data_IF_033569208028
#
_entry.id   IF_033569208028
#
_cell.length_a   1.000
_cell.length_b   1.000
_cell.length_c   1.000
_cell.angle_alpha   90.00
_cell.angle_beta   90.00
_cell.angle_gamma   90.00
#
_symmetry.space_group_name_H-M   'P 1'
#
loop_
_entity.id
_entity.type
_entity.pdbx_description
1 polymer ?
#
# COMPACT_ATOMS: atom_id res chain seq x y z
N UNK A 1 16.53 1.80 20.64
CA UNK A 1 16.10 2.06 19.14
C UNK A 1 15.98 0.82 18.62
N UNK A 2 14.74 0.81 17.96
CA UNK A 2 13.68 -0.65 17.52
C UNK A 2 14.06 -0.71 15.66
N UNK A 3 15.51 -0.47 15.50
CA UNK A 3 15.64 -0.76 14.24
C UNK A 3 15.26 -2.56 13.61
N UNK A 4 14.89 -2.51 12.43
CA UNK A 4 14.77 -4.00 12.14
C UNK A 4 15.48 -4.55 10.80
N UNK A 5 16.56 -5.31 11.11
CA UNK A 5 17.30 -5.76 9.80
C UNK A 5 16.68 -6.68 9.32
N UNK A 6 16.13 -7.04 8.19
CA UNK A 6 15.82 -8.79 7.22
C UNK A 6 16.79 -8.77 6.37
N UNK A 7 17.41 -9.72 5.99
CA UNK A 7 18.86 -10.23 5.46
C UNK A 7 18.43 -11.40 4.87
N UNK A 8 17.81 -11.67 3.49
CA UNK A 8 18.18 -12.68 2.93
C UNK A 8 17.02 -13.71 3.84
N UNK A 9 15.92 -13.47 3.60
CA UNK A 9 14.42 -14.03 4.56
C UNK A 9 13.92 -15.01 3.84
N UNK A 10 13.70 -16.32 3.80
CA UNK A 10 12.85 -16.88 3.18
C UNK A 10 12.13 -17.75 4.25
N UNK A 11 10.86 -17.91 4.40
CA UNK A 11 9.89 -19.12 4.77
C UNK A 11 9.53 -19.69 3.37
N UNK A 12 9.79 -21.40 4.24
CA UNK A 12 9.41 -22.21 3.07
C UNK A 12 8.19 -23.29 4.27
N UNK A 13 7.07 -23.70 3.76
CA UNK A 13 6.44 -24.53 4.42
C UNK A 13 6.94 -25.96 4.42
N UNK A 14 6.45 -26.82 5.20
CA UNK A 14 7.15 -28.51 5.13
C UNK A 14 5.78 -28.80 3.96
N UNK A 15 6.41 -29.54 2.56
CA UNK A 15 5.56 -30.04 1.84
C UNK A 15 5.33 -28.43 0.61
N UNK A 16 5.36 -27.62 1.17
CA UNK A 16 5.13 -26.52 -0.18
C UNK A 16 6.39 -27.06 -1.19
N UNK A 17 6.08 -26.98 -2.42
CA UNK A 17 6.68 -26.48 -3.57
C UNK A 17 7.54 -25.24 -3.95
N UNK A 18 7.16 -24.46 -3.17
CA UNK A 18 8.16 -23.25 -3.87
C UNK A 18 7.74 -22.35 -2.11
N UNK A 19 8.39 -21.62 -2.00
CA UNK A 19 8.70 -20.74 -0.73
C UNK A 19 7.68 -19.70 -0.67
N UNK A 20 7.15 -19.28 0.54
CA UNK A 20 5.79 -18.60 1.09
C UNK A 20 6.75 -17.16 0.87
N UNK A 21 8.08 -16.94 0.85
CA UNK A 21 8.82 -15.58 0.96
C UNK A 21 9.99 -15.62 0.81
N UNK A 22 10.74 -15.43 -0.30
CA UNK A 22 11.81 -15.38 -0.91
C UNK A 22 12.50 -14.46 -0.66
N UNK A 23 13.92 -14.27 -0.21
CA UNK A 23 15.12 -13.41 -0.49
C UNK A 23 14.39 -11.82 -0.34
N UNK A 24 13.77 -12.33 0.97
CA UNK A 24 12.87 -10.82 1.56
C UNK A 24 13.97 -10.14 2.68
N UNK A 25 15.00 -8.83 1.96
CA UNK A 25 15.80 -8.07 2.40
C UNK A 25 15.19 -6.38 2.55
N UNK A 26 15.27 -5.81 3.91
CA UNK A 26 14.77 -4.93 4.07
C UNK A 26 14.91 -4.16 5.52
N UNK A 27 15.61 -3.16 5.60
CA UNK A 27 16.03 -2.35 6.49
C UNK A 27 14.84 -0.98 6.87
N UNK A 28 14.31 -1.13 8.35
CA UNK A 28 13.47 -0.61 8.89
C UNK A 28 13.82 0.23 10.00
N UNK A 29 13.86 1.44 9.66
CA UNK A 29 14.52 2.74 11.01
C UNK A 29 13.46 2.58 12.11
N UNK A 30 14.29 2.88 12.89
CA UNK A 30 13.74 3.54 14.03
C UNK A 30 12.70 4.92 14.44
N UNK A 31 11.80 3.76 15.13
CA UNK A 31 10.27 5.27 14.75
C UNK A 31 9.79 5.51 13.57
N UNK A 32 10.02 4.56 12.31
CA UNK A 32 9.44 4.59 10.94
C UNK A 32 8.01 3.61 11.05
N UNK A 33 7.13 4.41 10.57
CA UNK A 33 6.04 3.71 10.31
C UNK A 33 5.87 2.88 8.42
N UNK A 34 6.19 1.42 8.60
CA UNK A 34 6.08 0.97 6.99
C UNK A 34 5.20 -0.25 7.28
N UNK A 35 4.55 0.02 6.36
CA UNK A 35 2.94 -0.75 5.28
C UNK A 35 3.61 -1.77 4.29
N UNK A 36 3.38 -3.00 4.82
CA UNK A 36 3.31 -3.75 3.58
C UNK A 36 2.04 -4.02 3.15
N UNK A 37 2.60 -3.61 1.47
CA UNK A 37 1.46 -4.04 0.63
C UNK A 37 1.40 -5.21 -0.50
N UNK A 38 -0.23 -5.47 -0.91
CA UNK A 38 0.45 -6.51 -1.76
C UNK A 38 -1.24 -7.71 -2.17
N UNK A 39 -1.14 -8.25 -3.26
CA UNK A 39 -2.31 -9.12 -3.38
C UNK A 39 -2.73 -10.04 -1.77
N UNK A 40 -3.37 -10.77 -2.26
CA UNK A 40 -3.65 -11.67 -0.96
C UNK A 40 -2.96 -13.15 -1.56
N UNK A 41 -2.20 -13.40 -0.39
CA UNK A 41 -1.17 -14.71 -0.43
C UNK A 41 -0.23 -13.71 -0.89
N UNK A 42 0.60 -12.84 -0.97
CA UNK A 42 1.66 -12.82 -1.26
C UNK A 42 3.20 -12.40 -0.47
N UNK A 43 2.58 -13.00 0.82
CA UNK A 43 3.71 -13.47 2.05
C UNK A 43 3.49 -12.10 3.06
N UNK A 44 2.65 -10.89 2.92
CA UNK A 44 2.39 -10.07 4.00
C UNK A 44 2.68 -10.56 5.51
N UNK A 45 1.35 -11.27 5.89
CA UNK A 45 1.08 -11.87 7.11
C UNK A 45 2.27 -12.87 7.83
N UNK A 46 2.72 -13.21 6.33
CA UNK A 46 3.32 -14.06 6.84
C UNK A 46 5.10 -13.96 7.06
N UNK A 47 5.15 -12.28 6.38
CA UNK A 47 6.81 -12.20 7.07
C UNK A 47 6.57 -10.83 8.45
N UNK A 48 5.38 -10.57 8.57
CA UNK A 48 4.70 -10.16 10.10
C UNK A 48 4.75 -10.93 11.20
N UNK A 49 4.76 -12.44 10.84
CA UNK A 49 4.52 -13.09 12.36
C UNK A 49 5.59 -13.85 11.99
N UNK A 50 6.63 -13.72 11.19
CA UNK A 50 8.38 -14.13 11.14
C UNK A 50 8.78 -13.36 12.07
N UNK A 51 8.32 -11.62 12.02
CA UNK A 51 8.93 -10.99 13.01
C UNK A 51 8.36 -10.54 14.06
N UNK A 52 7.44 -11.22 14.30
CA UNK A 52 6.51 -11.53 15.93
C UNK A 52 7.36 -12.95 16.80
N UNK A 53 7.81 -13.75 16.08
CA UNK A 53 8.50 -15.04 16.23
C UNK A 53 7.31 -16.25 16.06
N UNK A 54 5.75 -15.95 15.54
CA UNK A 54 4.97 -17.16 15.68
C UNK A 54 4.72 -17.75 14.20
N UNK A 55 6.48 -17.53 13.82
CA UNK A 55 6.61 -17.96 12.38
C UNK A 55 8.15 -18.21 12.23
N UNK A 56 8.65 -19.55 12.02
CA UNK A 56 9.98 -19.77 12.03
C UNK A 56 10.38 -19.14 10.99
N UNK A 57 11.95 -18.67 10.80
CA UNK A 57 12.31 -18.43 9.66
C UNK A 57 12.96 -19.68 9.28
N UNK A 58 12.72 -19.72 7.60
CA UNK A 58 13.48 -21.31 6.85
C UNK A 58 14.50 -20.68 6.50
N UNK A 59 15.71 -19.42 6.33
CA UNK A 59 16.62 -19.38 5.77
C UNK A 59 16.98 -17.66 6.22
N UNK A 60 18.19 -17.38 6.28
CA UNK A 60 17.98 -15.60 6.46
C UNK A 60 18.41 -15.69 7.98
N UNK A 61 18.68 -14.18 8.44
CA UNK A 61 18.70 -13.53 9.83
C UNK A 61 17.72 -12.27 9.95
N UNK A 62 16.96 -12.45 10.43
CA UNK A 62 16.18 -11.23 11.07
C UNK A 62 16.76 -10.63 12.90
N UNK A 63 17.25 -9.13 13.10
CA UNK A 63 17.64 -8.48 13.78
C UNK A 63 16.62 -7.44 14.38
N UNK A 64 16.51 -7.19 15.26
CA UNK A 64 15.07 -6.33 16.20
C UNK A 64 16.70 -5.38 16.96
N UNK A 65 16.80 -4.21 16.46
CA UNK A 65 17.63 -3.32 17.60
C UNK A 65 19.21 -3.64 17.81
N UNK A 66 19.29 -4.48 16.51
CA UNK A 66 21.00 -5.36 16.58
C UNK A 66 21.09 -6.43 17.38
N UNK A 67 19.90 -6.82 17.70
CA UNK A 67 19.90 -8.61 18.27
C UNK A 67 19.37 -9.43 17.57
N UNK A 68 20.08 -10.42 17.54
CA UNK A 68 19.33 -11.56 16.48
C UNK A 68 18.28 -11.85 16.86
N UNK A 69 16.92 -12.24 16.52
CA UNK A 69 16.09 -12.61 17.03
C UNK A 69 15.16 -14.42 16.29
N UNK A 70 15.87 -14.69 15.54
CA UNK A 70 15.67 -16.44 15.08
C UNK A 70 14.87 -17.26 15.58
N UNK A 71 15.78 -17.19 16.82
CA UNK A 71 15.34 -18.63 17.81
C UNK A 71 14.84 -17.79 19.32
N UNK A 72 14.44 -16.41 19.03
CA UNK A 72 13.89 -15.86 20.24
C UNK A 72 12.28 -15.62 20.40
N UNK A 73 11.98 -16.34 21.28
CA UNK A 73 10.23 -16.37 21.68
C UNK A 73 10.05 -14.91 21.49
N UNK A 74 7.99 -15.05 21.20
CA UNK A 74 7.51 -14.19 20.98
C UNK A 74 7.26 -12.60 22.43
N UNK A 75 7.94 -13.73 23.15
CA UNK A 75 7.72 -13.21 24.37
C UNK A 75 8.20 -12.19 24.90
N UNK A 76 9.98 -12.50 24.16
CA UNK A 76 11.28 -12.25 24.57
C UNK A 76 11.83 -10.80 23.44
N UNK A 77 10.67 -10.60 22.51
CA UNK A 77 11.17 -9.91 20.93
C UNK A 77 10.67 -8.23 21.15
N UNK A 78 10.37 -8.12 22.44
CA UNK A 78 9.99 -6.56 23.07
C UNK A 78 8.89 -5.97 22.01
N UNK A 79 8.04 -6.73 21.20
CA UNK A 79 6.69 -6.90 20.18
C UNK A 79 5.45 -6.32 20.79
N UNK A 80 4.49 -5.86 20.14
CA UNK A 80 3.13 -6.05 20.25
C UNK A 80 2.30 -6.31 18.92
N UNK A 81 1.79 -7.19 18.94
CA UNK A 81 0.68 -7.48 17.55
C UNK A 81 -0.58 -7.25 17.80
N UNK A 82 -1.29 -6.35 17.25
CA UNK A 82 -2.68 -6.42 17.03
C UNK A 82 -2.95 -7.87 15.59
N UNK A 83 -4.15 -8.38 15.97
CA UNK A 83 -4.28 -9.47 15.17
C UNK A 83 -5.71 -8.82 14.25
N UNK A 84 -6.04 -9.30 13.12
CA UNK A 84 -7.23 -8.67 12.32
C UNK A 84 -8.29 -9.57 13.05
N UNK A 85 -8.29 -10.32 13.78
CA UNK A 85 -9.60 -10.47 14.69
C UNK A 85 -9.54 -9.73 15.65
N UNK A 86 -8.85 -8.87 16.48
CA UNK A 86 -8.36 -8.31 17.36
C UNK A 86 -8.06 -9.12 18.57
N UNK A 87 -8.71 -10.39 18.98
CA UNK A 87 -8.18 -11.49 19.47
C UNK A 87 -8.24 -10.75 21.03
N UNK A 88 -9.41 -10.27 21.59
CA UNK A 88 -10.04 -9.93 22.60
C UNK A 88 -10.31 -10.98 23.54
N UNK A 89 -10.22 -11.11 24.51
CA UNK A 89 -10.84 -11.95 25.78
C UNK A 89 -12.07 -11.98 25.95
N UNK A 90 -13.39 -12.36 25.49
CA UNK A 90 -14.56 -12.30 25.37
C UNK A 90 -15.56 -12.65 26.78
N UNK A 91 -14.57 -12.95 27.83
CA UNK A 91 -15.31 -13.08 29.52
C UNK A 91 -14.90 -12.19 30.16
N UNK A 92 -13.41 -11.39 29.61
CA UNK A 92 -12.84 -10.15 30.69
C UNK A 92 -13.46 -9.09 30.18
N UNK A 93 -13.67 -8.05 30.85
CA UNK A 93 -13.84 -6.77 30.73
C UNK A 93 -12.80 -5.86 29.86
N UNK A 94 -12.57 -4.59 29.48
CA UNK A 94 -12.13 -4.02 28.35
C UNK A 94 -11.09 -3.10 29.70
N UNK A 95 -11.56 -3.14 30.86
CA UNK A 95 -9.98 -3.06 31.73
C UNK A 95 -9.40 -4.19 31.71
N UNK A 96 -9.48 -5.45 32.01
CA UNK A 96 -9.00 -6.48 32.26
C UNK A 96 -8.38 -7.15 30.60
N UNK A 97 -9.04 -7.05 29.68
CA UNK A 97 -8.31 -7.13 28.52
C UNK A 97 -7.12 -6.49 28.48
N UNK A 98 -7.02 -4.81 28.52
CA UNK A 98 -5.89 -4.10 28.39
C UNK A 98 -4.68 -4.50 29.78
N UNK A 99 -5.07 -4.91 31.08
CA UNK A 99 -4.46 -5.22 32.15
C UNK A 99 -3.13 -6.74 32.04
N UNK A 100 -4.33 -7.21 31.13
CA UNK A 100 -3.80 -8.75 30.98
C UNK A 100 -2.36 -8.74 30.77
N UNK A 101 -1.45 -8.27 29.99
CA UNK A 101 -0.30 -8.00 29.73
C UNK A 101 0.59 -7.54 30.91
N UNK A 102 0.13 -6.83 31.57
CA UNK A 102 1.16 -6.61 33.09
C UNK A 102 0.62 -7.24 33.83
N UNK A 103 -0.73 -8.00 34.39
CA UNK A 103 -0.64 -8.88 35.30
C UNK A 103 -0.12 -9.87 35.14
N UNK A 104 0.33 -10.65 33.98
CA UNK A 104 1.70 -11.75 33.63
C UNK A 104 2.47 -11.41 33.73
N UNK A 105 3.07 -10.43 33.76
CA UNK A 105 4.62 -9.83 34.07
C UNK A 105 4.37 -9.70 35.76
N UNK A 106 3.70 -9.88 36.21
CA UNK A 106 3.45 -8.98 38.00
C UNK A 106 4.10 -8.11 37.99
N UNK A 107 3.60 -7.04 37.41
CA UNK A 107 3.96 -5.75 37.81
C UNK A 107 2.84 -5.61 38.91
N UNK A 108 2.75 -3.85 39.78
CA UNK A 108 2.08 -3.63 40.67
C UNK A 108 1.07 -3.01 39.94
N UNK A 109 -0.33 -3.11 41.18
CA UNK A 109 -1.55 -3.55 40.93
C UNK A 109 -2.13 -1.48 40.45
N UNK A 110 -0.92 -0.47 41.44
CA UNK A 110 -1.24 0.70 41.34
C UNK A 110 -0.77 1.21 40.33
N UNK A 111 0.21 0.66 39.43
CA UNK A 111 0.99 0.61 38.17
C UNK A 111 0.12 0.46 37.23
N UNK A 112 -0.83 -0.82 37.12
CA UNK A 112 -1.55 -1.58 35.97
C UNK A 112 -2.68 -0.62 35.82
N UNK A 113 -3.25 0.03 37.13
CA UNK A 113 -4.56 0.96 36.90
C UNK A 113 -4.01 2.53 35.91
N UNK A 114 -2.71 2.74 36.47
CA UNK A 114 -2.36 4.34 35.99
C UNK A 114 -2.15 3.79 34.38
N UNK A 115 -1.48 3.18 34.45
CA UNK A 115 -0.89 2.48 32.32
C UNK A 115 -2.33 1.87 32.08
N UNK A 116 -3.18 1.60 32.02
CA UNK A 116 -4.43 1.24 31.97
C UNK A 116 -5.48 2.73 31.47
N UNK A 117 -5.46 3.33 32.45
CA UNK A 117 -6.41 4.76 32.69
C UNK A 117 -5.76 5.62 31.59
N UNK A 118 -4.40 5.58 31.57
CA UNK A 118 -3.35 6.51 30.36
C UNK A 118 -3.63 6.01 29.11
N UNK A 119 -3.67 4.55 28.44
CA UNK A 119 -3.50 3.94 27.65
C UNK A 119 -5.48 4.30 27.27
N UNK A 120 -6.25 3.78 28.13
CA UNK A 120 -7.88 4.36 27.78
C UNK A 120 -8.28 5.87 27.41
N UNK A 121 -7.59 6.64 28.09
CA UNK A 121 -7.59 8.48 27.72
C UNK A 121 -6.76 8.47 26.55
N UNK A 122 -6.00 7.47 26.09
CA UNK A 122 -5.33 7.83 24.94
C UNK A 122 -6.33 8.19 23.67
N UNK A 123 -6.74 6.56 23.89
CA UNK A 123 -7.87 5.80 22.73
C UNK A 123 -9.66 6.49 22.94
N UNK A 124 -9.49 7.29 23.87
CA UNK A 124 -10.95 7.70 24.11
C UNK A 124 -12.19 6.52 24.74
N UNK A 125 -11.62 5.46 25.74
CA UNK A 125 -12.51 4.42 25.69
C UNK A 125 -12.24 4.15 27.33
N UNK A 126 -12.24 5.16 28.21
CA UNK A 126 -12.21 5.06 29.83
C UNK A 126 -13.76 5.03 29.71
N UNK A 127 -14.62 5.39 29.48
CA UNK A 127 -15.95 5.08 29.53
C UNK A 127 -16.69 4.16 29.28
N UNK A 128 -15.56 2.76 28.61
CA UNK A 128 -15.90 1.43 28.64
C UNK A 128 -14.88 0.50 29.15
N UNK A 129 -14.43 0.93 30.33
CA UNK A 129 -13.63 -0.28 30.35
C UNK A 129 -14.38 -1.64 31.72
N UNK A 130 -15.42 -1.10 31.96
CA UNK A 130 -16.07 -1.95 32.86
C UNK A 130 -17.01 -2.62 31.57
N UNK A 131 -17.03 -2.70 30.44
CA UNK A 131 -17.75 -3.44 30.16
C UNK A 131 -17.30 -4.50 29.05
N UNK A 132 -17.93 -5.32 28.23
CA UNK A 132 -17.23 -6.70 27.65
C UNK A 132 -17.12 -6.45 26.48
N UNK A 133 -16.36 -7.27 25.71
CA UNK A 133 -16.60 -6.88 24.58
C UNK A 133 -17.45 -7.20 23.32
N UNK A 134 -18.43 -8.14 24.13
CA UNK A 134 -19.49 -8.45 23.48
C UNK A 134 -20.85 -7.18 23.18
N UNK A 135 -20.72 -6.19 23.93
CA UNK A 135 -21.24 -4.77 24.22
C UNK A 135 -20.38 -3.73 23.25
N UNK A 136 -19.55 -4.18 22.60
CA UNK A 136 -18.83 -2.90 21.72
C UNK A 136 -19.31 -3.17 20.43
N UNK A 137 -18.32 -1.90 19.58
CA UNK A 137 -18.71 -1.67 18.02
C UNK A 137 -17.55 -2.14 17.74
N UNK A 138 -17.33 -2.74 16.30
CA UNK A 138 -16.18 -2.74 16.05
C UNK A 138 -14.55 -1.98 16.22
N UNK A 139 -15.11 -0.46 16.30
CA UNK A 139 -14.02 0.16 16.12
C UNK A 139 -13.71 0.03 17.63
N UNK A 140 -14.48 0.26 18.53
CA UNK A 140 -14.45 0.53 20.34
C UNK A 140 -13.22 -1.05 20.63
N UNK A 141 -13.89 -1.95 19.58
CA UNK A 141 -13.06 -3.46 20.13
C UNK A 141 -11.78 -3.39 19.59
N UNK A 142 -11.35 -2.39 18.16
CA UNK A 142 -10.29 -2.27 17.80
C UNK A 142 -9.31 -0.94 18.83
N UNK A 143 -9.71 -0.28 19.77
CA UNK A 143 -9.17 0.34 20.44
C UNK A 143 -8.95 0.09 21.29
N UNK A 144 -9.71 -1.16 22.03
CA UNK A 144 -9.18 -2.04 23.21
C UNK A 144 -7.48 -2.82 22.72
N UNK A 145 -7.72 -3.50 21.48
CA UNK A 145 -7.01 -4.02 21.28
C UNK A 145 -5.35 -3.48 20.87
N UNK A 146 -5.63 -2.35 20.88
CA UNK A 146 -4.81 -1.43 20.53
C UNK A 146 -4.32 -0.76 22.01
N UNK A 147 -5.14 -0.72 22.87
CA UNK A 147 -4.41 -0.43 24.05
C UNK A 147 -3.86 -1.35 25.34
N UNK A 148 -4.48 -2.49 24.71
CA UNK A 148 -3.90 -3.76 25.48
C UNK A 148 -2.38 -3.82 24.62
N UNK A 149 -1.84 -3.36 23.56
CA UNK A 149 -0.41 -3.85 22.74
C UNK A 149 0.23 -2.31 23.63
N UNK A 150 -0.32 -0.93 23.69
CA UNK A 150 0.27 0.16 23.85
C UNK A 150 0.49 0.05 26.01
N UNK A 151 0.16 -0.53 26.51
CA UNK A 151 0.48 -0.71 28.07
C UNK A 151 1.68 -0.96 27.91
N UNK A 152 2.71 -1.97 27.21
CA UNK A 152 3.40 -2.79 27.34
C UNK A 152 4.56 -1.96 26.74
N UNK A 153 4.81 -0.58 26.69
CA UNK A 153 5.54 0.28 26.23
C UNK A 153 6.53 -0.91 24.93
N UNK A 154 5.55 -1.54 24.16
CA UNK A 154 6.98 -2.31 23.31
C UNK A 154 7.63 -1.63 22.16
N UNK A 155 8.66 -1.82 21.84
CA UNK A 155 10.12 -0.98 20.97
C UNK A 155 9.43 -1.57 19.38
N UNK A 156 8.20 -2.27 19.25
CA UNK A 156 7.96 -2.32 17.83
C UNK A 156 6.33 -2.80 17.90
N UNK A 157 5.80 -2.15 16.96
CA UNK A 157 4.05 -2.32 16.72
C UNK A 157 3.93 -3.24 15.29
N UNK A 158 3.16 -4.33 15.94
CA UNK A 158 2.89 -5.05 14.17
C UNK A 158 1.44 -4.89 14.16
N UNK A 159 0.78 -4.49 12.90
CA UNK A 159 -0.47 -4.70 12.83
C UNK A 159 -0.86 -5.67 12.01
N UNK A 160 -1.63 -6.51 11.73
CA UNK A 160 -1.97 -7.69 10.98
C UNK A 160 -3.18 -7.07 10.71
N UNK A 161 -3.87 -6.22 9.21
CA UNK A 161 -5.24 -6.06 8.69
C UNK A 161 -6.02 -5.33 10.26
N UNK A 162 -5.60 -4.72 10.88
CA UNK A 162 -6.13 -4.20 12.14
C UNK A 162 -7.41 -3.32 11.55
N UNK A 163 -7.88 -2.92 9.87
CA UNK A 163 -9.44 -2.03 9.63
C UNK A 163 -9.89 -2.84 9.27
N UNK A 164 -9.20 -4.29 8.26
CA UNK A 164 -10.43 -4.63 7.51
C UNK A 164 -11.75 -4.96 7.85
N UNK A 165 -12.35 -5.77 9.30
CA UNK A 165 -13.70 -5.43 9.51
C UNK A 165 -14.18 -4.68 10.10
N UNK A 166 -13.43 -3.57 9.54
CA UNK A 166 -14.87 -1.99 9.55
C UNK A 166 -15.38 -1.37 8.27
N UNK A 167 -16.54 -0.84 9.05
CA UNK A 167 -16.69 -0.15 7.62
C UNK A 167 -16.22 1.17 7.13
N UNK A 168 -16.61 2.11 6.02
CA UNK A 168 -15.93 2.56 5.36
C UNK A 168 -15.57 4.09 6.31
N UNK A 169 -16.76 4.36 6.96
CA UNK A 169 -16.66 5.51 7.59
C UNK A 169 -15.51 5.46 9.25
N UNK A 170 -15.75 3.71 9.33
CA UNK A 170 -15.06 3.89 10.77
C UNK A 170 -13.60 3.44 9.91
N UNK A 171 -13.32 2.97 9.24
CA UNK A 171 -12.28 2.53 8.58
C UNK A 171 -10.96 4.37 8.95
N UNK A 172 -12.11 4.95 8.31
CA UNK A 172 -11.42 6.46 7.44
C UNK A 172 -10.76 7.22 9.04
N UNK A 173 -11.66 7.11 10.24
CA UNK A 173 -11.49 7.41 11.54
C UNK A 173 -10.73 7.02 12.23
N UNK A 174 -10.22 5.16 11.92
CA UNK A 174 -9.56 4.74 12.50
C UNK A 174 -8.06 5.22 12.01
N UNK A 175 -7.76 4.97 10.78
CA UNK A 175 -6.80 5.49 9.82
C UNK A 175 -6.14 6.47 10.67
N UNK A 176 -6.47 7.25 10.91
CA UNK A 176 -6.26 9.10 11.39
C UNK A 176 -5.80 8.74 13.12
N UNK A 177 -6.63 7.77 13.34
CA UNK A 177 -6.27 7.73 14.79
C UNK A 177 -4.99 7.09 15.26
N UNK A 178 -4.98 5.88 14.11
CA UNK A 178 -3.52 5.37 14.38
C UNK A 178 -2.22 5.73 13.81
N UNK A 179 -2.56 6.69 12.77
CA UNK A 179 -0.94 8.30 12.65
C UNK A 179 -1.09 8.67 13.37
N UNK A 180 -1.82 9.28 14.44
CA UNK A 180 -2.09 9.89 15.26
C UNK A 180 -0.91 9.04 16.82
N UNK A 181 -1.46 7.93 16.95
CA UNK A 181 -0.64 6.88 18.20
C UNK A 181 -0.06 7.07 17.60
N UNK A 182 0.77 6.43 16.42
CA UNK A 182 2.38 6.29 15.92
C UNK A 182 3.04 7.59 16.43
N UNK A 183 2.85 8.87 16.03
CA UNK A 183 3.03 10.48 16.45
C UNK A 183 3.74 10.38 18.00
N UNK A 184 2.89 10.08 18.39
CA UNK A 184 2.28 9.79 20.25
C UNK A 184 3.62 9.35 20.45
N UNK A 185 3.23 8.03 20.34
CA UNK A 185 4.20 6.69 21.07
C UNK A 185 6.09 7.18 20.12
N UNK A 186 5.83 7.66 18.84
CA UNK A 186 7.53 7.73 18.96
C UNK A 186 8.12 6.20 18.63
N UNK A 187 7.17 5.01 18.19
CA UNK A 187 7.82 3.82 18.06
C UNK A 187 7.86 3.05 16.85
N UNK A 188 8.64 2.36 16.35
CA UNK A 188 8.70 1.32 15.09
C UNK A 188 7.06 0.58 14.74
N UNK A 189 6.32 1.06 13.90
CA UNK A 189 5.14 0.66 13.08
C UNK A 189 5.44 -0.34 11.88
N UNK A 190 4.50 -1.60 12.13
CA UNK A 190 4.72 -2.39 10.62
C UNK A 190 3.51 -2.51 10.81
N UNK A 191 2.66 -2.13 9.35
CA UNK A 191 1.42 -2.61 9.33
C UNK A 191 0.71 -3.06 7.86
N UNK A 192 0.12 -4.14 7.94
CA UNK A 192 -0.47 -4.94 7.05
C UNK A 192 -1.67 -4.63 6.35
N UNK A 193 -1.72 -4.51 5.04
CA UNK A 193 -3.02 -4.21 4.51
C UNK A 193 -3.05 -4.81 3.24
N UNK A 194 -4.06 -4.88 2.92
CA UNK A 194 -4.62 -5.18 1.19
C UNK A 194 -5.32 -3.83 0.77
N UNK A 195 -5.45 -3.13 1.43
CA UNK A 195 -6.09 -1.71 0.88
C UNK A 195 -5.39 -0.54 0.49
N UNK A 196 -4.87 -0.22 -0.42
CA UNK A 196 -4.13 1.21 -0.89
C UNK A 196 -4.22 2.47 -0.64
N UNK A 197 -5.29 2.74 0.22
CA UNK A 197 -5.90 4.17 0.38
C UNK A 197 -5.04 4.27 1.79
N UNK A 198 -5.02 2.63 2.57
CA UNK A 198 -4.80 2.72 4.07
C UNK A 198 -2.86 2.91 3.87
N UNK A 199 -2.15 2.25 2.54
CA UNK A 199 -0.54 2.69 2.24
C UNK A 199 -0.40 3.58 1.77
N UNK A 200 -0.98 4.26 1.38
CA UNK A 200 -0.97 5.31 0.66
C UNK A 200 -1.09 6.51 1.68
N UNK A 201 -1.80 6.56 2.40
CA UNK A 201 -2.37 7.70 3.88
C UNK A 201 -1.64 7.49 4.95
N UNK A 202 -0.85 6.27 4.98
CA UNK A 202 -0.56 5.69 6.87
C UNK A 202 1.02 6.09 6.74
N UNK A 203 2.01 5.54 6.14
CA UNK A 203 3.10 5.26 5.95
C UNK A 203 3.92 6.07 5.78
N UNK A 204 5.26 6.14 6.26
CA UNK A 204 6.84 6.79 6.03
C UNK A 204 6.77 6.16 4.16
N UNK A 205 7.04 4.48 4.68
CA UNK A 205 7.42 4.01 3.15
C UNK A 205 6.53 2.59 3.25
N UNK A 206 6.14 2.09 1.91
CA UNK A 206 5.25 1.29 1.62
C UNK A 206 6.49 -0.18 1.05
N UNK A 207 6.18 -0.94 1.25
CA UNK A 207 6.75 -2.45 1.01
C UNK A 207 5.45 -3.16 -0.16
N UNK A 208 5.79 -2.95 -1.04
CA UNK A 208 4.79 -3.73 -2.27
C UNK A 208 5.66 -4.62 -2.53
N UNK A 209 4.30 -6.00 -2.50
CA UNK A 209 5.08 -7.65 -2.38
C UNK A 209 3.88 -8.06 -3.36
N UNK A 210 4.79 -9.03 -4.39
CA UNK A 210 4.16 -9.97 -4.95
C UNK A 210 4.59 -11.75 -5.05
N UNK A 211 3.93 -12.48 -5.12
CA UNK A 211 4.67 -13.70 -4.88
C UNK A 211 5.78 -14.48 -3.96
N UNK A 212 5.68 -13.81 -2.75
CA UNK A 212 6.51 -14.30 -1.62
C UNK A 212 7.77 -12.88 -1.88
N UNK A 213 7.89 -12.13 -2.92
CA UNK A 213 8.63 -10.73 -3.56
C UNK A 213 9.14 -9.70 -3.35
N UNK A 214 9.93 -8.76 -2.91
CA UNK A 214 9.34 -7.42 -2.74
C UNK A 214 9.65 -6.97 -4.15
N UNK A 215 8.50 -6.08 -4.72
CA UNK A 215 9.15 -5.66 -5.74
C UNK A 215 9.40 -4.20 -5.83
N UNK A 216 8.90 -3.50 -4.84
CA UNK A 216 9.71 -2.19 -4.39
C UNK A 216 9.50 -1.70 -3.19
N UNK A 217 9.91 -0.87 -2.96
CA UNK A 217 10.38 -0.39 -1.10
C UNK A 217 10.25 1.23 -1.65
N UNK A 218 9.59 2.11 -1.33
CA UNK A 218 9.64 3.43 -1.42
C UNK A 218 8.75 4.73 -1.08
N UNK A 219 8.71 5.57 -0.97
CA UNK A 219 7.88 6.43 -0.23
C UNK A 219 6.53 6.28 -0.99
N UNK A 220 4.90 6.85 -0.50
CA UNK A 220 4.00 6.39 -1.34
C UNK A 220 4.37 7.16 -2.52
N UNK A 221 4.57 8.73 -2.64
CA UNK A 221 4.82 9.49 -4.12
C UNK A 221 5.50 9.17 -5.00
N UNK A 222 6.82 8.26 -4.48
CA UNK A 222 7.63 7.81 -5.31
C UNK A 222 7.21 6.21 -6.16
N UNK A 223 6.30 5.53 -5.52
CA UNK A 223 5.78 4.52 -5.81
C UNK A 223 4.63 5.13 -7.00
N UNK A 224 3.83 6.09 -6.54
CA UNK A 224 3.26 6.55 -7.42
C UNK A 224 3.79 7.19 -8.73
N UNK A 225 4.73 7.88 -8.47
CA UNK A 225 5.46 8.54 -9.93
C UNK A 225 6.24 8.15 -10.77
N UNK A 226 7.16 7.03 -9.72
CA UNK A 226 7.96 6.55 -10.33
C UNK A 226 8.15 4.95 -9.95
N UNK A 227 7.19 3.96 -10.42
CA UNK A 227 7.24 2.65 -10.35
C UNK A 227 7.84 1.92 -11.50
N UNK A 228 8.99 0.83 -10.76
CA UNK A 228 9.90 -0.01 -10.81
C UNK A 228 9.27 -1.28 -12.00
N UNK A 229 8.20 -1.31 -11.90
CA UNK A 229 7.64 -2.22 -13.21
C UNK A 229 6.33 -1.92 -13.26
N UNK A 230 5.54 -2.94 -14.07
CA UNK A 230 4.03 -2.79 -14.69
C UNK A 230 3.63 -3.46 -13.61
N UNK A 231 3.85 -4.02 -12.76
CA UNK A 231 2.87 -4.98 -11.49
C UNK A 231 2.81 -3.69 -10.65
N UNK A 232 3.80 -2.94 -10.07
CA UNK A 232 4.19 -1.60 -8.93
C UNK A 232 3.07 -0.66 -9.46
N UNK A 233 3.08 -0.24 -10.82
CA UNK A 233 2.70 0.94 -11.80
C UNK A 233 0.93 0.73 -11.58
N UNK A 234 0.44 -1.01 -11.97
CA UNK A 234 -1.03 -1.10 -12.31
C UNK A 234 -1.37 -1.62 -10.65
N UNK A 235 -0.90 -1.75 -9.64
CA UNK A 235 -0.78 -2.03 -8.37
C UNK A 235 -1.26 -0.84 -7.92
N UNK A 236 -0.62 0.13 -7.75
CA UNK A 236 -0.57 1.72 -6.73
C UNK A 236 -1.37 2.69 -7.54
N UNK A 237 -2.71 2.69 -7.44
CA UNK A 237 -3.15 4.12 -7.29
C UNK A 237 -5.05 3.26 -8.29
N UNK A 238 -6.19 3.76 -7.80
CA UNK A 238 -7.24 3.60 -7.66
C UNK A 238 -7.85 5.33 -8.58
N UNK A 239 -8.56 4.51 -10.06
CA UNK A 239 -8.58 3.47 -10.69
C UNK A 239 -7.21 2.82 -10.69
N UNK A 240 -6.82 1.79 -11.17
CA UNK A 240 -5.79 1.37 -12.03
C UNK A 240 -5.07 2.11 -12.88
N UNK A 241 -3.87 1.93 -13.31
CA UNK A 241 -2.88 2.79 -14.34
C UNK A 241 -3.18 2.12 -15.87
N UNK A 242 -3.83 2.70 -16.70
CA UNK A 242 -3.98 1.92 -18.03
C UNK A 242 -2.90 1.59 -18.78
N UNK A 243 -2.85 0.13 -19.48
CA UNK A 243 -1.69 -0.14 -20.42
C UNK A 243 -2.34 -0.08 -21.61
N UNK A 244 -1.12 0.24 -22.36
CA UNK A 244 -1.85 0.19 -23.90
C UNK A 244 -0.71 -0.14 -24.93
N UNK A 245 -0.56 -0.97 -25.69
CA UNK A 245 0.37 -1.94 -26.59
C UNK A 245 1.00 -0.53 -27.57
N UNK A 246 2.09 -0.04 -27.72
CA UNK A 246 2.38 0.71 -28.67
C UNK A 246 3.88 0.66 -28.87
N UNK A 247 4.28 1.00 -30.18
CA UNK A 247 5.92 0.74 -30.84
C UNK A 247 6.45 2.11 -30.52
N UNK A 248 7.87 2.06 -30.10
CA UNK A 248 8.38 2.93 -29.98
C UNK A 248 9.23 3.63 -31.47
N UNK A 249 8.70 5.18 -32.05
CA UNK A 249 9.49 5.58 -33.36
C UNK A 249 10.33 6.97 -32.70
N UNK A 250 10.69 7.24 -33.68
CA UNK A 250 11.60 8.00 -33.62
C UNK A 250 11.79 9.17 -35.13
N UNK A 251 11.48 10.32 -35.09
CA UNK A 251 11.24 11.34 -36.19
C UNK A 251 12.36 12.70 -36.25
N UNK A 252 13.93 12.70 -36.19
CA UNK A 252 14.78 13.29 -35.99
C UNK A 252 14.70 13.07 -34.78
N UNK A 253 15.06 14.15 -33.94
CA UNK A 253 15.42 14.09 -32.07
C UNK A 253 14.23 13.87 -31.57
N UNK A 254 12.78 13.81 -31.99
CA UNK A 254 11.66 13.29 -31.06
C UNK A 254 11.41 12.12 -31.61
N UNK A 255 11.20 11.55 -30.40
CA UNK A 255 10.35 10.11 -29.78
C UNK A 255 8.85 10.05 -29.36
N UNK A 256 8.23 9.25 -30.05
CA UNK A 256 7.15 8.96 -30.09
C UNK A 256 6.65 7.59 -29.65
N UNK A 257 5.62 7.59 -28.68
CA UNK A 257 4.61 6.03 -29.18
C UNK A 257 3.85 5.98 -30.15
N UNK A 258 3.58 4.75 -31.10
CA UNK A 258 2.89 4.76 -31.96
C UNK A 258 1.48 3.54 -31.70
N UNK A 259 0.70 4.00 -31.12
CA UNK A 259 -0.31 3.47 -31.04
C UNK A 259 -1.18 3.15 -31.97
N UNK A 260 -0.69 2.22 -33.04
CA UNK A 260 -1.11 2.18 -34.27
C UNK A 260 -1.71 2.89 -35.51
N UNK A 261 -1.12 4.00 -35.70
CA UNK A 261 -1.16 5.36 -36.39
C UNK A 261 -1.32 6.50 -36.35
N UNK A 262 -1.64 6.55 -34.69
CA UNK A 262 -1.65 7.56 -33.66
C UNK A 262 -0.90 8.17 -32.62
N UNK A 263 0.41 8.92 -33.23
CA UNK A 263 1.56 9.15 -32.40
C UNK A 263 1.48 10.01 -30.94
N UNK A 264 1.77 9.69 -29.88
CA UNK A 264 1.91 10.14 -28.78
C UNK A 264 3.35 10.59 -28.86
N UNK A 265 3.73 12.02 -28.79
CA UNK A 265 4.85 12.59 -28.76
C UNK A 265 5.39 12.45 -27.01
N UNK A 266 6.58 12.61 -27.26
CA UNK A 266 7.18 12.12 -25.49
C UNK A 266 7.86 12.99 -25.53
N UNK A 267 7.96 13.73 -23.97
CA UNK A 267 8.90 15.02 -23.94
C UNK A 267 10.22 14.71 -23.89
N UNK A 268 10.72 16.18 -24.34
CA UNK A 268 12.53 15.63 -25.05
C UNK A 268 13.22 15.54 -23.57
N UNK A 269 12.99 16.52 -22.27
CA UNK A 269 13.18 16.05 -20.95
C UNK A 269 13.39 14.65 -20.25
N UNK A 270 12.10 13.93 -21.14
CA UNK A 270 12.04 12.34 -20.19
C UNK A 270 13.20 11.59 -21.19
N UNK A 271 13.63 11.97 -22.40
CA UNK A 271 14.15 11.31 -23.60
C UNK A 271 15.79 11.48 -23.79
N UNK A 272 16.30 12.61 -22.82
CA UNK A 272 17.82 12.96 -22.94
C UNK A 272 18.68 12.32 -23.15
N UNK A 273 18.03 11.38 -22.17
CA UNK A 273 19.56 10.09 -21.59
C UNK A 273 19.31 9.09 -23.00
N UNK A 274 19.23 8.94 -23.79
CA UNK A 274 19.39 8.07 -24.89
C UNK A 274 18.82 7.07 -24.38
N UNK A 275 18.19 6.63 -23.46
CA UNK A 275 17.54 4.98 -23.44
C UNK A 275 16.70 4.63 -24.28
N UNK A 276 15.82 5.20 -24.81
CA UNK A 276 15.38 4.93 -25.99
C UNK A 276 15.00 4.67 -27.36
N UNK A 277 16.86 4.51 -27.38
CA UNK A 277 17.45 4.51 -28.96
C UNK A 277 17.98 2.88 -29.10
N UNK A 278 17.69 2.17 -27.94
CA UNK A 278 17.73 0.26 -27.98
C UNK A 278 16.42 0.22 -28.20
N UNK A 279 15.19 1.23 -28.20
CA UNK A 279 13.58 0.55 -28.03
C UNK A 279 13.05 1.00 -29.12
N UNK A 280 14.02 1.71 -30.50
CA UNK A 280 13.40 2.07 -31.53
C UNK A 280 13.09 1.29 -32.47
N UNK A 281 11.63 1.35 -33.03
CA UNK A 281 11.03 0.11 -33.43
C UNK A 281 10.86 -1.09 -32.64
N UNK A 282 11.03 -0.95 -31.42
CA UNK A 282 10.42 -2.14 -30.62
C UNK A 282 9.07 -1.66 -30.00
N UNK A 283 8.47 -3.00 -29.66
CA UNK A 283 7.01 -2.94 -28.62
C UNK A 283 7.31 -2.83 -27.01
N UNK A 284 6.25 -1.85 -26.97
CA UNK A 284 6.48 -1.72 -25.43
C UNK A 284 5.09 -1.26 -24.88
N UNK A 285 5.41 -1.27 -23.43
CA UNK A 285 3.57 -0.70 -22.89
C UNK A 285 3.70 0.19 -22.69
N UNK A 286 2.53 1.52 -22.95
CA UNK A 286 2.64 2.51 -22.64
C UNK A 286 1.92 2.89 -21.31
N UNK A 287 2.14 3.04 -20.21
CA UNK A 287 1.25 3.39 -19.26
C UNK A 287 0.58 4.53 -18.89
N UNK A 288 -0.24 5.07 -18.38
CA UNK A 288 -0.84 6.44 -18.31
C UNK A 288 -2.33 6.22 -17.30
N UNK A 289 -1.78 7.39 -16.04
CA UNK A 289 -2.70 6.82 -15.23
C UNK A 289 -4.54 7.93 -15.48
N UNK A 290 -5.29 7.02 -15.26
CA UNK A 290 -6.88 7.96 -15.03
C UNK A 290 -6.94 9.26 -15.37
N UNK A 291 -6.21 10.02 -14.14
CA UNK A 291 -6.46 11.39 -14.01
C UNK A 291 -5.87 12.34 -14.77
N UNK A 292 -4.35 11.71 -15.63
CA UNK A 292 -3.52 11.98 -16.81
C UNK A 292 -4.79 12.27 -17.95
N UNK A 293 -5.55 12.00 -17.81
CA UNK A 293 -6.60 11.83 -19.38
C UNK A 293 -7.50 12.65 -19.19
N UNK A 294 -8.03 13.35 -19.98
CA UNK A 294 -9.42 14.62 -20.27
C UNK A 294 -9.82 14.48 -21.35
N UNK A 295 -11.20 15.16 -21.33
CA UNK A 295 -12.13 15.46 -22.47
C UNK A 295 -12.26 17.34 -21.79
N UNK A 296 -11.87 17.91 -21.10
CA UNK A 296 -11.93 19.41 -20.80
C UNK A 296 -11.56 20.10 -21.91
N UNK A 297 -12.06 21.43 -22.32
CA UNK A 297 -11.51 22.17 -23.51
C UNK A 297 -10.12 22.69 -23.36
N UNK A 298 -10.02 23.27 -21.88
CA UNK A 298 -8.60 23.32 -21.81
C UNK A 298 -7.24 22.56 -21.62
N UNK A 299 -8.05 21.65 -21.15
CA UNK A 299 -6.72 20.37 -21.15
C UNK A 299 -6.02 20.04 -22.41
N UNK A 300 -7.76 19.81 -23.63
CA UNK A 300 -7.31 19.53 -25.14
C UNK A 300 -6.14 20.40 -25.63
N UNK A 301 -7.26 21.77 -25.43
CA UNK A 301 -5.93 23.14 -26.14
C UNK A 301 -4.70 22.74 -25.55
N UNK A 302 -4.11 22.18 -24.63
CA UNK A 302 -3.11 22.50 -24.42
C UNK A 302 -1.83 20.87 -24.86
N UNK A 303 -2.79 20.07 -25.23
CA UNK A 303 -2.41 18.26 -25.09
C UNK A 303 -2.68 18.29 -26.98
N UNK A 304 -3.10 19.40 -27.83
CA UNK A 304 -3.46 19.14 -29.39
C UNK A 304 -2.55 17.71 -29.88
N UNK A 305 -1.58 17.81 -29.78
CA UNK A 305 -0.73 16.14 -30.46
C UNK A 305 -0.82 15.06 -29.92
N UNK A 306 -1.72 15.08 -28.39
CA UNK A 306 -1.61 14.02 -27.70
C UNK A 306 -3.50 13.19 -27.65
N UNK A 307 -4.14 13.58 -28.57
CA UNK A 307 -5.74 13.62 -28.59
C UNK A 307 -5.70 11.71 -29.49
N UNK A 308 -6.80 11.23 -28.36
CA UNK A 308 -7.29 10.14 -29.52
C UNK A 308 -8.71 9.83 -29.28
N UNK A 309 -9.43 9.88 -30.44
CA UNK A 309 -11.03 9.28 -30.53
C UNK A 309 -11.48 8.07 -30.09
N UNK A 310 -12.41 7.91 -29.00
CA UNK A 310 -12.59 7.41 -28.05
C UNK A 310 -13.68 6.52 -27.82
N UNK A 311 -14.34 5.35 -27.59
CA UNK A 311 -15.79 5.08 -27.30
C UNK A 311 -16.27 5.06 -26.32
N UNK A 312 -16.99 5.90 -25.47
CA UNK A 312 -17.46 5.46 -24.14
C UNK A 312 -18.08 4.19 -23.79
N UNK A 313 -17.64 2.82 -23.37
CA UNK A 313 -18.10 1.84 -22.70
C UNK A 313 -19.13 2.08 -21.47
N UNK A 314 -19.19 2.76 -21.16
CA UNK A 314 -19.60 3.36 -19.61
C UNK A 314 -19.49 4.16 -18.50
N UNK A 315 -19.94 5.63 -18.51
CA UNK A 315 -19.93 6.60 -17.63
C UNK A 315 -20.25 6.20 -15.87
N UNK A 316 -19.58 6.38 -15.13
CA UNK A 316 -20.07 6.19 -14.17
C UNK A 316 -19.41 7.00 -12.95
N UNK A 317 -21.19 8.37 -13.06
CA UNK A 317 -21.04 9.59 -12.01
C UNK A 317 -20.33 9.00 -10.59
N UNK A 318 -19.25 9.25 -10.19
CA UNK A 318 -18.85 9.44 -8.42
C UNK A 318 -19.27 10.45 -7.60
N UNK A 319 -19.93 11.33 -7.98
CA UNK A 319 -20.52 13.05 -7.66
C UNK A 319 -19.31 13.72 -7.77
N UNK A 320 -18.17 14.04 -7.40
CA UNK A 320 -17.23 14.96 -7.79
C UNK A 320 -16.40 14.54 -8.56
N UNK A 321 -16.46 13.42 -9.26
CA UNK A 321 -15.53 13.03 -10.61
C UNK A 321 -16.38 11.96 -11.38
N UNK A 322 -16.19 11.99 -12.51
CA UNK A 322 -16.47 10.67 -13.42
C UNK A 322 -15.80 9.79 -13.73
N UNK A 323 -15.92 8.50 -13.63
CA UNK A 323 -15.31 7.45 -14.74
C UNK A 323 -16.01 7.33 -15.54
N UNK A 324 -14.85 7.52 -16.84
CA UNK A 324 -14.75 6.65 -18.19
C UNK A 324 -14.59 5.97 -18.67
N UNK A 325 -15.22 4.78 -19.02
CA UNK A 325 -14.60 3.49 -19.37
C UNK A 325 -14.35 3.76 -20.66
N UNK A 326 -13.32 3.48 -21.79
CA UNK A 326 -13.09 3.87 -22.92
C UNK A 326 -12.47 2.76 -23.60
N UNK A 327 -12.93 2.53 -25.00
CA UNK A 327 -12.64 1.49 -25.74
C UNK A 327 -12.32 2.39 -27.16
N UNK A 328 -10.23 2.09 -27.01
CA UNK A 328 -9.94 2.80 -28.50
C UNK A 328 -8.97 1.41 -28.99
N UNK A 329 -9.46 1.23 -30.10
CA UNK A 329 -8.51 0.84 -30.79
C UNK A 329 -8.89 -1.14 -30.61
N UNK A 330 -9.96 -1.24 -29.46
CA UNK A 330 -9.94 -2.77 -28.83
C UNK A 330 -9.08 -3.14 -27.65
N UNK A 331 -8.36 -1.81 -27.06
CA UNK A 331 -7.80 -2.01 -25.91
C UNK A 331 -8.90 -0.91 -24.67
N UNK A 332 -9.17 -1.85 -23.49
CA UNK A 332 -10.21 -0.58 -22.84
C UNK A 332 -8.96 0.13 -21.53
N UNK A 333 -9.51 1.52 -21.50
CA UNK A 333 -8.82 2.36 -20.61
C UNK A 333 -10.10 3.21 -19.68
N UNK A 334 -9.56 3.36 -19.02
CA UNK A 334 -10.39 4.47 -17.61
C UNK A 334 -9.96 5.66 -18.21
N UNK A 335 -10.82 7.07 -18.16
CA UNK A 335 -10.37 8.42 -17.82
C UNK A 335 -11.19 8.61 -16.33
N UNK A 336 -10.33 9.77 -15.67
CA UNK A 336 -11.11 10.07 -14.57
C UNK A 336 -11.25 11.74 -14.92
N UNK A 337 -12.62 12.42 -15.49
CA UNK A 337 -12.67 13.34 -15.66
C UNK A 337 -13.52 14.27 -14.53
N UNK A 338 -13.83 15.69 -15.35
CA UNK A 338 -14.18 16.58 -14.58
C UNK A 338 -15.96 16.28 -14.08
N UNK A 339 -16.41 16.61 -13.44
CA UNK A 339 -18.04 15.93 -13.07
C UNK A 339 -18.83 17.05 -14.10
N UNK A 340 -18.25 17.71 -15.06
CA UNK A 340 -18.79 18.72 -15.47
C UNK A 340 -19.02 18.23 -17.32
N UNK A 341 -18.29 17.07 -17.35
CA UNK A 341 -17.82 16.35 -18.69
C UNK A 341 -19.23 15.67 -19.09
N UNK A 342 -19.76 15.79 -20.91
CA UNK A 342 -20.97 15.47 -20.73
C UNK A 342 -21.10 14.18 -21.77
N UNK A 343 -19.68 13.23 -21.50
CA UNK A 343 -20.03 12.32 -22.12
C UNK A 343 -20.43 11.31 -21.59
N UNK A 344 -21.23 10.49 -22.10
CA UNK A 344 -22.25 9.28 -21.98
C UNK A 344 -22.02 8.25 -23.01
N UNK A 345 -22.62 6.93 -22.37
CA UNK A 345 -22.52 5.45 -22.50
C UNK A 345 -22.58 5.56 -24.22
N UNK A 346 -22.12 4.81 -25.00
CA UNK A 346 -21.76 4.73 -26.47
C UNK A 346 -21.88 6.20 -27.29
N UNK A 347 -20.90 7.42 -26.31
CA UNK A 347 -20.78 8.00 -27.20
C UNK A 347 -19.25 8.09 -27.68
N UNK A 348 -18.78 8.80 -29.26
CA UNK A 348 -17.61 8.91 -29.30
C UNK A 348 -17.05 10.16 -28.75
N UNK A 349 -15.88 10.38 -28.10
CA UNK A 349 -15.65 11.10 -27.28
C UNK A 349 -14.42 11.10 -27.82
N UNK A 350 -13.42 12.55 -28.13
CA UNK A 350 -11.80 12.88 -28.45
C UNK A 350 -11.51 13.27 -26.80
N UNK A 351 -10.56 12.51 -26.25
CA UNK A 351 -10.00 13.00 -25.10
C UNK A 351 -8.35 13.17 -25.51
N UNK A 352 -7.45 13.84 -24.32
CA UNK A 352 -5.92 14.24 -24.41
C UNK A 352 -5.02 13.31 -23.31
N UNK A 353 -4.29 13.16 -23.30
CA UNK A 353 -3.03 12.36 -22.61
C UNK A 353 -1.69 13.87 -22.12
N UNK A 354 -1.49 13.56 -20.44
CA UNK A 354 -0.41 14.20 -20.65
C UNK A 354 0.72 13.39 -20.75
N UNK A 355 1.46 13.98 -21.88
CA UNK A 355 2.27 13.09 -22.51
C UNK A 355 3.83 13.40 -20.89
N UNK A 356 3.99 14.28 -20.84
CA UNK A 356 4.71 14.07 -19.15
C UNK A 356 4.39 13.03 -18.11
N UNK A 357 3.11 12.37 -18.33
CA UNK A 357 2.57 11.96 -17.30
C UNK A 357 2.60 10.48 -18.03
N UNK A 358 3.09 9.86 -19.43
CA UNK A 358 3.29 8.75 -19.82
C UNK A 358 4.37 7.89 -19.17
N UNK A 359 4.21 6.97 -18.90
CA UNK A 359 5.09 5.94 -18.73
C UNK A 359 5.32 4.74 -19.45
N UNK A 360 7.04 3.92 -19.08
CA UNK A 360 6.81 2.87 -20.91
C UNK A 360 7.52 1.88 -20.26
N UNK A 361 6.89 1.25 -20.42
CA UNK A 361 7.91 -0.42 -19.53
C UNK A 361 7.83 -1.61 -20.66
N UNK A 362 9.02 -1.91 -20.67
CA UNK A 362 9.28 -3.42 -21.63
C UNK A 362 8.14 -4.64 -21.34
N UNK A 363 7.75 -4.79 -22.52
CA UNK A 363 7.06 -6.28 -22.86
C UNK A 363 7.62 -7.27 -22.32
N UNK A 364 8.53 -7.49 -22.12
CA UNK A 364 8.97 -9.05 -22.23
C UNK A 364 9.40 -8.99 -20.48
N UNK A 365 10.26 -7.87 -19.84
CA UNK A 365 10.42 -7.97 -18.52
C UNK A 365 9.52 -7.45 -17.49
N UNK A 366 8.55 -6.68 -18.02
CA UNK A 366 7.59 -5.81 -17.37
C UNK A 366 8.80 -4.78 -16.79
N UNK A 367 9.81 -4.28 -16.50
CA UNK A 367 10.33 -3.35 -15.84
C UNK A 367 10.20 -1.78 -16.61
N UNK A 368 10.44 -0.66 -15.88
CA UNK A 368 10.12 0.78 -16.55
C UNK A 368 11.30 0.73 -17.10
N UNK A 369 10.96 1.17 -18.39
CA UNK A 369 12.19 1.86 -19.01
C UNK A 369 12.27 3.23 -19.11
N UNK A 370 11.08 3.82 -19.12
CA UNK A 370 10.66 5.51 -18.84
C UNK A 370 9.30 6.05 -17.68
N UNK A 371 9.48 6.68 -16.60
CA UNK A 371 8.79 7.12 -16.06
C UNK A 371 8.55 8.37 -15.85
#
# INVERSE_FOLDING_TARGET
MASISCQHIYKIYPGATAPSVTDFNLEIQDKEFIIFVGPSGCGKSTTLRMIAGLEEISKGEMYIGGRLINDVPPKDRDIAMVFQSYALYPHMTVYKNIAFGLELRKTPKDEIDKRVREAAKVLDIEHLLDRKPKALSGGQRQRVALGRAMVRNPAVFLLDEPLSNLDAKLRTSMRTEIIKLHKKLATTFIYVTHDQTEAMTMGDRIVVMKDGIIQQVDTPQNLYDMPCNMFVAGFIGSPQMNFLDGTIVKKGDQYSVDLGGDLIPLPKEKTADGKLDSYVGKKVKMGIRPEDIDDEPEFMAKHTDCQLDTQVDVSEMMGAEIYLYLEYKGNKMTARVAPTSKARNGDTVRVAFDPHKVHLFDVETEQTILN
#
